data_IF_209341305560
#
_entry.id   IF_209341305560
#
_cell.length_a   1.000
_cell.length_b   1.000
_cell.length_c   1.000
_cell.angle_alpha   90.00
_cell.angle_beta   90.00
_cell.angle_gamma   90.00
#
_symmetry.space_group_name_H-M   'P 1'
#
loop_
_entity.id
_entity.type
_entity.pdbx_description
1 polymer ?
#
# COMPACT_ATOMS: atom_id res chain seq x y z
N UNK A 1 -29.55 8.35 -16.49
CA UNK A 1 -28.65 7.03 -17.02
C UNK A 1 -28.01 6.67 -15.53
N UNK A 2 -28.27 5.31 -14.92
CA UNK A 2 -27.39 5.07 -14.51
C UNK A 2 -26.02 4.44 -14.80
N UNK A 3 -25.22 5.37 -13.84
CA UNK A 3 -23.58 4.80 -13.86
C UNK A 3 -23.11 3.55 -13.91
N UNK A 4 -22.53 3.02 -14.70
CA UNK A 4 -21.83 2.01 -14.04
C UNK A 4 -21.42 2.18 -12.88
N UNK A 5 -21.96 1.73 -12.00
CA UNK A 5 -20.59 1.54 -10.37
C UNK A 5 -19.37 0.29 -10.91
N UNK A 6 -18.54 0.85 -10.16
CA UNK A 6 -17.43 -0.30 -10.07
C UNK A 6 -17.70 -1.72 -9.11
N UNK A 7 -17.54 -2.81 -9.81
CA UNK A 7 -17.50 -3.95 -8.95
C UNK A 7 -16.16 -3.56 -8.05
N UNK A 8 -16.19 -3.71 -6.68
CA UNK A 8 -15.47 -3.96 -5.99
C UNK A 8 -15.11 -5.69 -5.25
N UNK A 9 -14.07 -5.97 -5.58
CA UNK A 9 -13.68 -7.50 -4.90
C UNK A 9 -13.58 -7.71 -3.64
N UNK A 10 -14.13 -7.99 -2.87
CA UNK A 10 -13.61 -8.03 -0.90
C UNK A 10 -13.68 -9.71 -0.72
N UNK A 11 -12.52 -9.71 -0.34
CA UNK A 11 -12.21 -10.87 0.88
C UNK A 11 -13.04 -11.17 2.21
N UNK A 12 -13.95 -11.48 2.74
CA UNK A 12 -14.50 -12.35 3.53
C UNK A 12 -13.96 -13.86 4.35
N UNK A 13 -14.56 -13.74 5.38
CA UNK A 13 -13.89 -14.81 6.85
C UNK A 13 -15.04 -15.82 5.94
N UNK A 14 -14.76 -16.91 5.92
CA UNK A 14 -15.43 -18.23 5.66
C UNK A 14 -16.26 -18.52 7.20
N UNK A 15 -15.53 -18.29 7.98
CA UNK A 15 -16.37 -18.47 9.17
C UNK A 15 -17.63 -17.68 9.96
N UNK A 16 -17.11 -16.38 9.74
CA UNK A 16 -18.26 -15.61 10.34
C UNK A 16 -18.10 -14.38 9.14
N UNK A 17 -17.96 -14.56 8.02
CA UNK A 17 -17.75 -13.21 6.59
C UNK A 17 -17.88 -12.07 7.44
N UNK A 18 -16.87 -11.82 8.58
CA UNK A 18 -16.01 -10.58 8.60
C UNK A 18 -15.22 -10.44 7.33
N UNK A 19 -15.06 -8.96 7.14
CA UNK A 19 -13.88 -8.84 5.64
C UNK A 19 -12.69 -7.98 6.40
N UNK A 20 -13.00 -8.16 7.91
CA UNK A 20 -11.59 -7.99 8.97
C UNK A 20 -10.35 -9.16 8.72
N UNK A 21 -9.97 -9.61 7.52
CA UNK A 21 -8.87 -10.26 7.35
C UNK A 21 -7.70 -9.98 6.93
N UNK A 22 -6.31 -9.96 7.56
CA UNK A 22 -5.09 -9.66 7.14
C UNK A 22 -4.14 -10.92 7.04
N UNK A 23 -3.34 -10.33 6.84
CA UNK A 23 -1.86 -11.79 6.11
C UNK A 23 -1.48 -12.31 7.50
N UNK A 24 -1.07 -13.58 7.91
CA UNK A 24 -0.37 -13.55 9.08
C UNK A 24 0.85 -13.84 8.28
N UNK A 25 0.88 -14.75 7.45
CA UNK A 25 1.74 -15.65 6.63
C UNK A 25 2.02 -15.77 5.20
N UNK A 26 3.12 -15.19 4.60
CA UNK A 26 2.89 -15.95 3.13
C UNK A 26 3.25 -14.69 1.50
N UNK A 27 4.77 -15.65 1.09
CA UNK A 27 4.86 -15.15 0.42
C UNK A 27 4.77 -16.07 -1.14
N UNK A 28 6.37 -16.83 -1.00
CA UNK A 28 5.89 -17.78 -2.27
C UNK A 28 5.17 -18.69 -2.14
N UNK A 29 4.64 -19.55 -1.28
CA UNK A 29 4.15 -20.81 -0.57
C UNK A 29 2.74 -20.31 -0.58
N UNK A 30 1.86 -18.86 -1.22
CA UNK A 30 0.72 -18.79 -0.81
C UNK A 30 0.37 -17.72 0.35
N UNK A 31 -0.89 -16.67 0.61
CA UNK A 31 -0.94 -16.41 1.88
C UNK A 31 -1.89 -16.70 2.50
N UNK A 32 -1.41 -16.98 3.97
CA UNK A 32 -2.38 -17.22 4.70
C UNK A 32 -3.25 -16.49 5.68
N UNK A 33 -4.34 -16.08 5.73
CA UNK A 33 -5.35 -15.30 6.18
C UNK A 33 -5.43 -15.53 7.47
N UNK A 34 -5.85 -14.65 8.22
CA UNK A 34 -6.14 -14.28 9.91
C UNK A 34 -7.27 -13.27 10.09
N UNK A 35 -8.46 -14.04 10.31
CA UNK A 35 -9.64 -13.04 10.72
C UNK A 35 -9.40 -12.45 12.43
N UNK A 36 -9.96 -10.83 12.49
CA UNK A 36 -9.59 -10.82 13.49
C UNK A 36 -10.70 -10.46 14.16
N UNK A 37 -12.01 -10.93 13.74
CA UNK A 37 -13.15 -11.04 14.35
C UNK A 37 -13.70 -12.44 15.35
N UNK A 38 -12.87 -13.79 14.66
CA UNK A 38 -13.44 -14.87 14.65
C UNK A 38 -12.65 -15.82 15.36
N UNK A 39 -10.52 -15.56 14.90
CA UNK A 39 -9.22 -16.25 14.74
C UNK A 39 -9.42 -17.14 14.07
N UNK A 40 -10.23 -17.14 13.00
CA UNK A 40 -10.08 -18.15 11.53
C UNK A 40 -8.45 -17.87 11.14
N UNK A 41 -7.73 -18.94 11.05
CA UNK A 41 -6.81 -19.28 10.15
C UNK A 41 -6.50 -19.93 9.14
N UNK A 42 -6.16 -19.63 7.77
CA UNK A 42 -6.62 -20.52 6.71
C UNK A 42 -5.96 -19.38 5.42
N UNK A 43 -5.49 -20.21 4.18
CA UNK A 43 -5.50 -20.23 2.88
C UNK A 43 -6.36 -19.63 2.75
N UNK A 44 -7.67 -19.83 2.40
CA UNK A 44 -8.90 -19.86 1.72
C UNK A 44 -9.93 -18.66 2.59
N UNK A 45 -10.51 -18.13 1.37
CA UNK A 45 -11.33 -16.81 1.62
C UNK A 45 -12.18 -16.33 1.02
N UNK A 46 -13.05 -16.23 1.44
CA UNK A 46 -14.66 -15.71 0.39
C UNK A 46 -14.40 -15.03 -0.28
N UNK A 47 -14.84 -14.66 -2.08
CA UNK A 47 -14.55 -13.52 -2.21
C UNK A 47 -15.83 -12.94 -2.87
N UNK A 48 -16.43 -11.73 -2.56
CA UNK A 48 -17.47 -10.77 -2.54
C UNK A 48 -17.65 -9.74 -3.62
N UNK A 49 -18.28 -9.83 -4.45
CA UNK A 49 -18.76 -8.61 -4.96
C UNK A 49 -19.85 -7.52 -4.50
N UNK A 50 -19.15 -6.61 -4.40
CA UNK A 50 -20.08 -5.43 -3.64
C UNK A 50 -19.90 -4.03 -4.81
N UNK A 51 -20.89 -3.57 -4.98
CA UNK A 51 -21.83 -2.37 -5.94
C UNK A 51 -20.78 -1.18 -4.97
N UNK A 52 -19.73 -0.59 -5.54
CA UNK A 52 -19.41 0.33 -4.68
C UNK A 52 -19.50 1.78 -5.72
N UNK A 53 -20.06 2.59 -4.50
CA UNK A 53 -20.16 4.52 -5.30
C UNK A 53 -18.73 4.24 -6.30
N UNK A 54 -18.63 5.09 -7.19
CA UNK A 54 -17.28 5.94 -8.17
C UNK A 54 -16.19 6.18 -7.19
N UNK A 55 -15.07 5.97 -7.39
CA UNK A 55 -13.87 6.35 -6.26
C UNK A 55 -13.86 7.77 -6.73
N UNK A 56 -14.30 8.74 -5.71
CA UNK A 56 -13.98 9.99 -5.92
C UNK A 56 -12.21 10.12 -6.03
N UNK A 57 -11.52 10.39 -7.34
CA UNK A 57 -10.82 11.07 -7.92
C UNK A 57 -9.88 11.53 -6.48
N UNK A 58 -8.77 11.08 -5.22
CA UNK A 58 -8.36 11.59 -4.56
C UNK A 58 -7.85 13.16 -4.91
N UNK A 59 -8.54 14.07 -4.30
CA UNK A 59 -7.21 15.57 -4.88
C UNK A 59 -5.89 15.66 -4.67
N UNK A 60 -5.10 15.76 -5.51
CA UNK A 60 -3.62 15.38 -5.76
C UNK A 60 -2.85 16.10 -4.85
N UNK A 61 -3.07 16.28 -3.46
CA UNK A 61 -2.24 17.13 -2.58
C UNK A 61 -1.14 15.81 -1.80
N UNK A 62 -0.63 14.87 -2.74
CA UNK A 62 0.72 14.60 -2.67
C UNK A 62 1.81 15.60 -2.66
N UNK A 63 1.99 16.49 -1.32
CA UNK A 63 2.97 17.26 -0.65
C UNK A 63 4.47 15.93 -1.04
N UNK A 64 4.49 15.19 -2.39
CA UNK A 64 6.41 14.87 -2.38
C UNK A 64 6.95 16.37 -1.42
N UNK A 65 8.09 15.70 -0.53
CA UNK A 65 8.96 16.50 -0.02
C UNK A 65 10.22 16.60 -1.41
N UNK A 66 10.00 17.43 -2.52
CA UNK A 66 10.47 17.50 -3.37
C UNK A 66 12.16 18.08 -2.97
N UNK A 67 12.61 17.53 -2.37
CA UNK A 67 14.18 17.86 -2.02
C UNK A 67 14.32 18.76 -2.92
N UNK A 68 14.84 20.15 -2.89
CA UNK A 68 14.98 21.24 -3.85
C UNK A 68 16.29 20.82 -4.82
N UNK A 69 16.64 21.50 -5.79
CA UNK A 69 17.52 20.29 -6.74
C UNK A 69 19.36 21.13 -6.09
N UNK A 70 18.81 22.56 -5.59
CA UNK A 70 20.25 22.74 -4.99
C UNK A 70 20.54 22.04 -3.85
N UNK A 71 19.78 21.94 -3.04
CA UNK A 71 20.24 21.08 -1.54
C UNK A 71 20.77 19.84 -2.39
N UNK A 72 20.41 18.99 -2.91
CA UNK A 72 21.26 18.01 -3.60
C UNK A 72 22.76 17.89 -4.54
N UNK A 73 22.98 19.62 -5.11
CA UNK A 73 23.78 20.35 -5.45
C UNK A 73 24.86 20.16 -4.62
N UNK A 74 24.17 21.01 -3.76
CA UNK A 74 25.46 21.47 -1.86
C UNK A 74 25.71 20.36 -1.48
N UNK A 75 25.28 19.24 -1.11
CA UNK A 75 25.69 18.15 -1.08
C UNK A 75 26.95 17.47 -1.53
N UNK A 76 26.73 16.93 -2.90
CA UNK A 76 27.72 16.40 -3.61
C UNK A 76 29.24 18.03 -3.82
N UNK A 77 29.10 18.79 -3.83
CA UNK A 77 29.76 19.93 -3.66
C UNK A 77 30.83 19.73 -2.47
N UNK A 78 30.02 20.08 -1.71
CA UNK A 78 30.26 19.76 0.36
C UNK A 78 31.69 18.26 -0.01
N UNK A 79 30.76 17.05 -0.50
CA UNK A 79 31.70 16.00 -0.50
C UNK A 79 32.65 16.08 -1.08
N UNK A 80 32.95 16.65 -2.45
CA UNK A 80 34.16 17.14 -3.21
C UNK A 80 35.03 17.60 -2.76
N UNK A 81 34.76 18.89 -2.05
CA UNK A 81 35.77 19.88 -1.54
C UNK A 81 35.95 18.84 -0.30
N UNK A 82 35.06 18.17 0.66
CA UNK A 82 35.90 17.56 1.78
C UNK A 82 36.71 16.42 1.29
N UNK A 83 36.80 15.39 0.51
CA UNK A 83 37.57 14.57 -0.23
C UNK A 83 39.01 15.25 -0.55
N UNK A 84 38.76 16.33 -1.40
CA UNK A 84 40.21 17.19 -2.17
C UNK A 84 40.80 17.80 -0.25
N UNK A 85 40.19 18.66 0.22
CA UNK A 85 41.25 18.33 1.63
C UNK A 85 41.57 17.61 2.13
N UNK A 86 40.96 16.62 2.41
CA UNK A 86 41.82 15.41 3.19
C UNK A 86 43.35 14.04 1.98
N UNK A 87 42.65 15.05 0.54
CA UNK A 87 43.70 14.25 0.24
C UNK A 87 44.81 15.28 0.08
N UNK A 88 44.88 16.60 0.07
CA UNK A 88 45.62 17.86 0.40
C UNK A 88 46.90 18.10 1.10
#
# INVERSE_FOLDING_TARGET
>A
MPHPGYIAYMRRCPQCGSSDLYPATGAYLGALYRCKGCGYQGAFVVDSEEEMPHPQEPDNASHRMDIPLWARILALIFLVIFVWLAVK
#
